data_IF_047627316475
#
_entry.id   IF_047627316475
#
_cell.length_a   1.000
_cell.length_b   1.000
_cell.length_c   1.000
_cell.angle_alpha   90.00
_cell.angle_beta   90.00
_cell.angle_gamma   90.00
#
_symmetry.space_group_name_H-M   'P 1'
#
loop_
_entity.id
_entity.type
_entity.pdbx_description
1 polymer ?
#
# COMPACT_ATOMS: atom_id res chain seq x y z
N UNK A 1 -11.21 5.48 13.12
CA UNK A 1 -11.25 4.32 12.60
C UNK A 1 -10.78 4.89 11.27
N UNK A 2 -9.40 4.73 10.37
CA UNK A 2 -9.57 5.09 9.19
C UNK A 2 -9.90 3.90 7.96
N UNK A 3 -10.98 4.57 7.14
CA UNK A 3 -10.96 3.54 6.27
C UNK A 3 -9.36 3.62 5.10
N UNK A 4 -9.75 2.35 4.95
CA UNK A 4 -8.76 1.86 3.55
C UNK A 4 -8.55 3.30 2.80
N UNK A 5 -7.92 3.71 2.24
CA UNK A 5 -8.41 4.51 1.55
C UNK A 5 -8.83 3.96 -0.33
N UNK A 6 -10.12 4.54 0.11
CA UNK A 6 -10.96 4.05 -1.36
C UNK A 6 -9.91 4.29 -2.59
N UNK A 7 -10.12 3.12 -2.88
CA UNK A 7 -8.96 2.66 -4.07
C UNK A 7 -9.41 4.13 -5.35
N UNK A 8 -9.98 4.72 -5.57
CA UNK A 8 -10.36 5.84 -6.52
C UNK A 8 -9.25 6.79 -6.70
N UNK A 9 -7.82 7.20 -5.46
CA UNK A 9 -7.18 7.95 -5.77
C UNK A 9 -6.56 8.23 -7.29
N UNK A 10 -7.23 9.48 -7.87
CA UNK A 10 -6.41 9.78 -8.89
C UNK A 10 -4.90 10.24 -8.70
N UNK A 11 -4.08 10.46 -9.57
CA UNK A 11 -2.87 11.34 -10.10
C UNK A 11 -2.83 12.53 -8.81
N UNK A 12 -3.66 12.98 -8.35
CA UNK A 12 -3.66 14.45 -7.82
C UNK A 12 -3.38 14.08 -6.27
N UNK A 13 -4.41 13.04 -6.10
CA UNK A 13 -4.10 12.53 -4.22
C UNK A 13 -3.09 11.74 -4.60
N UNK A 14 -2.12 11.38 -5.17
CA UNK A 14 -1.30 10.63 -4.88
C UNK A 14 0.02 11.68 -4.49
N UNK A 15 0.52 12.85 -5.21
CA UNK A 15 0.95 14.00 -5.42
C UNK A 15 1.26 14.19 -3.49
N UNK A 16 0.05 13.68 -3.22
CA UNK A 16 -0.18 14.25 -1.66
C UNK A 16 1.04 13.18 -0.44
N UNK A 17 0.12 12.01 -1.34
CA UNK A 17 0.11 10.87 -0.06
C UNK A 17 1.69 10.40 -0.35
N UNK A 18 2.05 10.28 -1.60
CA UNK A 18 3.18 9.49 -1.62
C UNK A 18 4.15 10.24 -0.68
N UNK A 19 4.39 10.99 0.27
CA UNK A 19 5.42 11.54 1.04
C UNK A 19 4.93 11.18 2.68
N UNK A 20 3.36 10.45 2.81
CA UNK A 20 2.84 10.23 4.19
C UNK A 20 3.86 9.48 5.01
N UNK A 21 4.33 8.65 4.54
CA UNK A 21 5.05 7.21 5.26
C UNK A 21 6.54 7.36 5.24
N UNK A 22 7.17 8.45 4.22
CA UNK A 22 8.55 8.70 3.91
C UNK A 22 9.71 9.20 5.18
N UNK A 23 10.09 8.93 6.12
CA UNK A 23 10.72 9.52 7.21
C UNK A 23 11.63 10.48 6.99
N UNK A 24 11.22 11.58 7.60
CA UNK A 24 11.99 13.44 6.97
C UNK A 24 13.41 13.17 6.87
N UNK A 25 13.93 11.70 7.65
CA UNK A 25 15.74 12.01 7.05
C UNK A 25 16.36 11.92 5.68
N UNK A 26 14.88 11.00 4.94
CA UNK A 26 14.87 10.61 3.74
C UNK A 26 14.44 11.58 3.09
N UNK A 27 13.25 12.74 3.35
CA UNK A 27 12.64 13.50 2.98
C UNK A 27 13.05 14.29 1.70
N UNK A 28 14.62 14.57 1.65
CA UNK A 28 15.33 15.28 0.49
C UNK A 28 16.06 14.43 -0.09
N UNK A 29 16.34 13.19 -0.23
CA UNK A 29 17.39 12.53 -0.54
C UNK A 29 16.59 11.27 -1.47
N UNK A 30 15.31 11.35 -1.13
CA UNK A 30 14.62 10.40 -2.34
C UNK A 30 14.44 11.26 -3.77
N UNK A 31 13.70 10.23 -4.52
CA UNK A 31 13.60 11.10 -5.89
C UNK A 31 12.29 11.65 -5.98
N UNK A 32 12.03 12.47 -6.20
CA UNK A 32 10.41 13.19 -6.39
C UNK A 32 9.36 12.76 -7.32
N UNK A 33 8.05 11.91 -7.47
CA UNK A 33 7.25 11.31 -8.64
C UNK A 33 6.88 12.63 -9.33
N UNK A 34 7.00 13.19 -10.08
CA UNK A 34 6.29 14.31 -11.13
C UNK A 34 5.05 13.50 -11.70
N UNK A 35 5.11 11.96 -12.15
CA UNK A 35 3.48 11.24 -12.86
C UNK A 35 3.69 10.08 -12.49
N UNK A 36 2.31 10.02 -11.93
CA UNK A 36 2.03 8.51 -11.33
C UNK A 36 1.15 7.69 -12.42
N UNK A 37 1.24 6.64 -12.49
CA UNK A 37 0.35 5.19 -13.15
C UNK A 37 -0.58 4.29 -12.06
N UNK A 38 -1.39 4.46 -12.10
CA UNK A 38 -2.26 3.32 -11.32
C UNK A 38 -2.88 1.96 -12.32
N UNK A 39 -2.01 0.70 -11.47
CA UNK A 39 -2.77 -0.37 -12.58
C UNK A 39 -3.51 -1.29 -11.32
N UNK A 40 -4.88 -1.69 -11.15
CA UNK A 40 -5.53 -2.05 -10.45
C UNK A 40 -6.01 -3.37 -10.54
N UNK A 41 -5.44 -4.32 -9.87
CA UNK A 41 -5.45 -6.00 -9.55
C UNK A 41 -6.89 -6.52 -9.27
N UNK A 42 -8.33 -6.23 -9.81
CA UNK A 42 -9.39 -5.85 -9.65
C UNK A 42 -9.98 -7.83 -9.09
N UNK A 43 -8.79 -8.91 -9.55
CA UNK A 43 -9.00 -10.20 -9.25
C UNK A 43 -8.46 -10.70 -7.90
N UNK A 44 -7.10 -9.78 -7.52
CA UNK A 44 -6.57 -9.96 -6.48
C UNK A 44 -7.12 -9.14 -4.81
N UNK A 45 -8.06 -7.80 -5.80
CA UNK A 45 -8.20 -7.02 -4.45
C UNK A 45 -7.35 -6.03 -4.16
N UNK A 46 -6.32 -5.74 -4.87
CA UNK A 46 -4.83 -4.86 -4.94
C UNK A 46 -5.22 -3.60 -5.80
N UNK A 47 -4.37 -2.99 -5.54
CA UNK A 47 -3.84 -1.92 -6.45
C UNK A 47 -2.13 -1.50 -6.58
N UNK A 48 -1.68 -1.66 -7.25
CA UNK A 48 -0.03 -0.54 -7.76
C UNK A 48 -0.30 0.59 -8.15
N UNK A 49 0.68 1.51 -7.66
CA UNK A 49 0.94 2.68 -8.23
C UNK A 49 2.48 3.05 -8.56
N UNK A 50 2.89 3.36 -9.54
CA UNK A 50 4.11 4.05 -9.81
C UNK A 50 4.32 5.22 -9.90
N UNK A 51 5.40 5.82 -9.66
CA UNK A 51 5.65 7.17 -9.54
C UNK A 51 6.84 7.76 -10.42
N UNK A 52 6.90 8.19 -11.16
CA UNK A 52 7.89 8.14 -12.39
C UNK A 52 8.58 10.15 -12.14
N UNK A 53 9.58 9.99 -12.12
CA UNK A 53 10.23 11.27 -11.69
C UNK A 53 10.51 12.22 -13.22
N UNK A 54 11.34 13.29 -13.27
CA UNK A 54 11.11 14.21 -14.28
C UNK A 54 11.83 14.06 -15.62
N UNK A 55 13.02 12.51 -15.39
CA UNK A 55 13.49 11.99 -16.48
C UNK A 55 12.60 10.42 -16.80
N UNK A 56 11.21 10.39 -16.26
CA UNK A 56 10.73 9.08 -16.64
C UNK A 56 10.97 7.85 -15.78
N UNK A 57 11.91 7.76 -15.18
CA UNK A 57 12.62 6.79 -14.47
C UNK A 57 11.48 6.97 -13.61
N UNK A 58 10.90 5.06 -12.67
CA UNK A 58 10.38 4.94 -11.65
C UNK A 58 11.47 5.26 -10.26
N UNK A 59 10.68 5.86 -9.40
CA UNK A 59 11.25 6.35 -8.62
C UNK A 59 10.18 6.45 -7.28
N UNK A 60 8.88 5.64 -7.58
CA UNK A 60 8.47 5.23 -6.41
C UNK A 60 7.28 4.77 -6.62
N UNK A 61 7.02 3.39 -5.93
CA UNK A 61 5.78 2.66 -6.12
C UNK A 61 5.07 2.57 -4.81
N UNK A 62 3.70 1.72 -4.76
CA UNK A 62 3.12 1.50 -3.95
C UNK A 62 2.07 0.25 -4.59
N UNK A 63 1.90 -0.74 -3.38
CA UNK A 63 0.90 -1.85 -3.80
C UNK A 63 0.19 -1.89 -2.31
N UNK A 64 -0.92 -1.94 -2.76
CA UNK A 64 -1.87 -3.15 -1.45
C UNK A 64 -2.56 -3.83 -1.75
N UNK A 65 -2.53 -4.45 -0.57
CA UNK A 65 -3.38 -5.96 -1.31
C UNK A 65 -4.29 -6.27 -0.05
N UNK A 66 -5.22 -6.62 -0.37
CA UNK A 66 -6.22 -6.90 0.90
C UNK A 66 -7.10 -8.13 0.64
N UNK A 67 -7.00 -9.01 1.47
CA UNK A 67 -7.65 -10.74 1.42
C UNK A 67 -8.89 -10.74 2.51
N UNK A 68 -10.13 -10.79 1.34
CA UNK A 68 -11.08 -10.81 1.49
C UNK A 68 -11.37 -12.37 1.79
N UNK A 69 -11.77 -12.63 3.30
CA UNK A 69 -12.08 -13.94 4.15
C UNK A 69 -13.30 -13.82 3.68
N UNK A 70 -13.89 -15.05 3.25
CA UNK A 70 -15.28 -15.54 3.68
C UNK A 70 -15.54 -15.98 5.22
N UNK A 71 -15.95 -15.32 6.09
CA UNK A 71 -16.56 -15.86 7.29
C UNK A 71 -17.67 -16.75 7.00
N UNK A 72 -17.71 -18.09 6.65
CA UNK A 72 -18.90 -18.87 6.85
C UNK A 72 -18.93 -18.78 8.38
N UNK A 73 -20.05 -18.39 8.85
CA UNK A 73 -20.81 -18.75 10.26
C UNK A 73 -21.80 -20.08 9.96
N UNK A 74 -22.01 -21.44 10.28
CA UNK A 74 -22.41 -22.45 10.24
C UNK A 74 -23.19 -22.24 9.82
N UNK A 75 -23.95 -22.99 8.60
CA UNK A 75 -25.38 -23.19 7.72
C UNK A 75 -26.42 -23.78 9.12
N UNK A 76 -27.04 -22.44 9.69
CA UNK A 76 -28.75 -22.57 10.09
C UNK A 76 -29.27 -21.35 9.91
N UNK A 77 -28.94 -20.60 10.30
CA UNK A 77 -29.88 -19.32 9.90
C UNK A 77 -29.57 -18.07 8.91
N UNK A 78 -30.45 -18.13 8.05
CA UNK A 78 -29.67 -17.29 6.70
C UNK A 78 -29.53 -15.61 6.87
N UNK A 79 -28.14 -15.75 7.39
CA UNK A 79 -27.50 -15.01 7.56
C UNK A 79 -26.75 -13.71 7.00
N UNK A 80 -26.36 -12.31 7.02
CA UNK A 80 -26.33 -11.28 6.56
C UNK A 80 -24.34 -11.49 6.09
N UNK A 81 -24.21 -11.13 5.31
CA UNK A 81 -22.72 -11.05 5.04
C UNK A 81 -21.90 -9.59 5.89
N UNK A 82 -21.45 -9.83 6.82
CA UNK A 82 -20.62 -8.67 7.16
C UNK A 82 -19.39 -9.09 6.59
N UNK A 83 -18.57 -8.23 5.90
CA UNK A 83 -17.31 -8.00 5.50
C UNK A 83 -16.22 -7.94 6.13
N UNK A 84 -15.74 -8.77 7.39
CA UNK A 84 -14.71 -9.60 8.36
C UNK A 84 -13.30 -8.75 7.69
N UNK A 85 -12.67 -7.69 7.78
CA UNK A 85 -11.52 -7.38 7.06
C UNK A 85 -10.21 -8.25 7.85
N UNK A 86 -10.30 -8.94 7.10
CA UNK A 86 -9.19 -10.40 6.90
C UNK A 86 -8.04 -9.90 6.33
N UNK A 87 -6.90 -9.37 6.98
CA UNK A 87 -5.75 -8.98 6.45
C UNK A 87 -5.23 -7.95 5.20
N UNK A 88 -4.52 -7.00 5.54
CA UNK A 88 -4.05 -7.08 4.55
C UNK A 88 -2.51 -5.89 4.04
N UNK A 89 -2.10 -5.87 3.47
CA UNK A 89 -0.60 -5.59 3.39
C UNK A 89 -0.36 -4.28 2.46
N UNK A 90 0.27 -3.08 2.72
CA UNK A 90 0.97 -2.30 1.77
C UNK A 90 2.12 -2.22 1.79
N UNK A 91 2.52 -1.47 0.18
CA UNK A 91 4.49 -1.78 0.53
C UNK A 91 4.52 -0.14 -0.59
N UNK A 92 5.08 0.45 0.17
CA UNK A 92 5.70 1.68 -0.42
C UNK A 92 7.04 1.55 -0.77
N UNK A 93 7.70 2.30 -1.44
CA UNK A 93 9.08 1.96 -1.86
C UNK A 93 9.59 3.71 -2.46
N UNK A 94 10.43 4.15 -2.02
CA UNK A 94 11.46 5.38 -2.48
C UNK A 94 13.06 4.81 -3.36
N UNK A 95 12.89 5.49 -4.39
CA UNK A 95 14.10 5.53 -4.86
C UNK A 95 14.91 6.06 -4.42
N UNK A 96 16.32 5.88 -3.84
CA UNK A 96 17.77 6.33 -2.69
C UNK A 96 19.16 5.97 -3.03
N UNK A 97 19.57 6.89 -4.35
CA UNK A 97 20.53 7.01 -4.27
C UNK A 97 21.03 5.59 -5.29
N UNK A 98 20.38 5.04 -6.12
CA UNK A 98 20.47 4.08 -6.23
C UNK A 98 20.07 2.27 -5.54
N UNK A 99 19.86 2.47 -4.39
CA UNK A 99 18.77 1.61 -4.10
C UNK A 99 17.17 1.91 -3.72
N UNK A 100 16.52 1.11 -3.00
CA UNK A 100 15.29 1.83 -2.08
C UNK A 100 15.16 1.52 -1.51
N UNK A 101 14.08 2.76 -0.82
CA UNK A 101 14.04 2.74 0.58
C UNK A 101 12.34 1.88 0.79
N UNK A 102 12.04 0.95 1.44
CA UNK A 102 10.29 -0.11 1.52
C UNK A 102 10.13 0.50 2.56
N UNK A 103 8.50 0.42 2.64
CA UNK A 103 8.21 0.46 3.69
C UNK A 103 7.02 -0.16 4.06
N UNK A 104 7.28 -1.87 4.29
CA UNK A 104 5.82 -2.52 4.56
C UNK A 104 5.29 -2.31 6.10
N UNK A 105 3.61 -2.17 5.63
CA UNK A 105 2.81 -1.70 6.58
C UNK A 105 2.09 -2.94 6.62
N UNK A 106 1.74 -3.54 7.23
CA UNK A 106 0.77 -4.44 7.44
C UNK A 106 -0.77 -4.23 8.74
N UNK A 107 -2.26 -4.89 7.97
CA UNK A 107 -3.13 -4.09 9.18
C UNK A 107 -4.30 -5.68 8.79
N UNK A 108 -4.35 -6.26 10.16
CA UNK A 108 -5.82 -6.91 10.05
C UNK A 108 -5.13 -8.43 10.81
N UNK A 109 -5.35 -9.13 11.80
CA UNK A 109 -4.99 -10.15 12.36
C UNK A 109 -6.14 -10.75 12.16
N UNK A 110 -7.14 -12.25 12.04
CA UNK A 110 -8.25 -12.60 12.19
C UNK A 110 -7.92 -12.52 14.12
N UNK A 111 -8.78 -11.69 15.35
CA UNK A 111 -8.71 -11.63 16.74
C UNK A 111 -8.37 -10.33 16.72
N UNK A 112 -9.15 -9.52 17.33
CA UNK A 112 -8.92 -8.16 17.40
C UNK A 112 -7.55 -7.88 17.94
N UNK A 113 -7.31 -6.81 18.23
CA UNK A 113 -5.59 -5.59 18.66
C UNK A 113 -4.73 -6.48 18.80
N UNK A 114 -4.19 -6.57 17.05
CA UNK A 114 -2.72 -6.44 17.02
C UNK A 114 -2.45 -5.27 16.08
N UNK A 115 -1.82 -4.37 16.73
CA UNK A 115 -1.22 -3.06 16.16
C UNK A 115 -0.41 -2.74 14.78
N UNK A 116 -1.12 -1.98 13.95
CA UNK A 116 -0.48 -1.52 12.64
C UNK A 116 1.05 -1.93 13.23
N UNK A 117 1.63 -2.66 12.25
CA UNK A 117 2.92 -2.98 12.22
C UNK A 117 3.64 -2.88 11.18
N UNK A 118 4.59 -1.88 11.16
CA UNK A 118 5.62 -0.85 10.06
C UNK A 118 6.60 -0.87 10.48
N UNK A 119 7.56 -1.74 8.97
CA UNK A 119 8.97 -1.55 9.39
C UNK A 119 9.52 -0.84 8.27
N UNK A 120 10.67 -0.23 8.06
CA UNK A 120 11.61 0.26 6.64
C UNK A 120 13.15 -0.33 6.36
N UNK A 121 13.12 -1.03 5.28
CA UNK A 121 14.24 -1.85 4.74
C UNK A 121 14.82 -0.98 3.65
N UNK A 122 15.92 -1.08 2.98
CA UNK A 122 16.67 -1.01 1.74
C UNK A 122 16.78 -2.30 1.22
N UNK A 123 16.43 -1.69 -0.25
CA UNK A 123 16.27 -2.82 -1.15
C UNK A 123 17.50 -2.37 -2.35
N UNK A 124 18.01 -3.19 -3.03
CA UNK A 124 18.81 -3.43 -4.43
C UNK A 124 18.25 -2.70 -5.38
N UNK A 125 16.43 -3.84 -5.46
CA UNK A 125 15.55 -3.91 -6.58
C UNK A 125 14.10 -3.43 -5.98
N UNK A 126 13.52 -2.95 -7.01
CA UNK A 126 11.95 -2.80 -6.81
C UNK A 126 11.43 -3.91 -5.58
N UNK A 127 10.81 -3.82 -4.43
CA UNK A 127 10.19 -5.06 -3.90
C UNK A 127 9.04 -5.27 -4.91
N UNK A 128 8.88 -6.78 -5.06
CA UNK A 128 8.20 -7.77 -6.04
C UNK A 128 7.18 -8.13 -5.38
#
# INVERSE_FOLDING_TARGET
>A
MEHLPELNWNEVAWRREWRRFLPTDYARRVAVPVRFALARDRAAGGARVWGYDRWGEACFYHQVYECRAPQGLDEEDGELFEEARSYGQSRMAWRLGGQWLVCTREHGAACACAPEYRHYTLSKGLPR
#
